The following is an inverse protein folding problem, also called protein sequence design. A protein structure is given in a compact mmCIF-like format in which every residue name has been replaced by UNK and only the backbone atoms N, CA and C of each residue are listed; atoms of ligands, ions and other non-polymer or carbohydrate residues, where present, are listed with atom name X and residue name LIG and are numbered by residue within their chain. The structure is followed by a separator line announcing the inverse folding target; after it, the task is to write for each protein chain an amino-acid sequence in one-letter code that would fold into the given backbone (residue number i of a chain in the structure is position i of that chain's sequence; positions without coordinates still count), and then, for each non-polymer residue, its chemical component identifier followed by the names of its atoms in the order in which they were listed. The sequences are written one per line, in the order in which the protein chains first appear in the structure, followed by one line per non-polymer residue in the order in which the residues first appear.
data_IF_917001117252
#
_entry.id   IF_917001117252
#
_cell.length_a   1.000
_cell.length_b   1.000
_cell.length_c   1.000
_cell.angle_alpha   90.00
_cell.angle_beta   90.00
_cell.angle_gamma   90.00
#
_symmetry.space_group_name_H-M   'P 1'
#
loop_
_entity.id
_entity.type
_entity.pdbx_description
1 polymer ?
#
# COMPACT_ATOMS: atom_id res chain seq x y z
N UNK A 1 1.42 23.14 -3.77
CA UNK A 1 1.19 22.06 -5.10
C UNK A 1 1.66 22.98 -6.15
N UNK A 2 2.00 23.31 -7.02
CA UNK A 2 2.49 23.98 -8.11
C UNK A 2 2.09 23.60 -9.91
N UNK A 3 1.05 22.16 -9.70
CA UNK A 3 1.01 21.82 -10.99
C UNK A 3 -0.84 21.59 -11.02
N UNK A 4 -1.56 21.88 -11.59
CA UNK A 4 -2.89 21.65 -11.35
C UNK A 4 -2.93 20.49 -12.31
N UNK A 5 -3.32 19.42 -11.41
CA UNK A 5 -3.44 17.56 -11.56
C UNK A 5 -4.69 17.49 -12.43
N UNK A 6 -5.37 18.35 -12.80
CA UNK A 6 -6.68 18.25 -13.18
C UNK A 6 -7.09 18.55 -14.88
N UNK A 7 -5.54 19.11 -15.00
CA UNK A 7 -5.04 19.15 -16.68
C UNK A 7 -4.48 18.46 -17.32
N UNK A 8 -3.82 17.33 -16.42
CA UNK A 8 -3.25 16.24 -16.84
C UNK A 8 -3.82 15.24 -17.56
N UNK A 9 -3.39 14.57 -18.92
CA UNK A 9 -3.56 13.41 -19.20
C UNK A 9 -4.07 11.90 -18.20
N UNK A 10 -5.52 11.31 -18.62
CA UNK A 10 -5.63 9.88 -17.35
C UNK A 10 -4.53 9.11 -17.54
N UNK A 11 -3.74 9.07 -18.33
CA UNK A 11 -2.28 7.99 -18.41
C UNK A 11 -0.88 8.18 -17.14
N UNK A 12 -1.22 10.09 -17.18
CA UNK A 12 -0.16 10.65 -16.38
C UNK A 12 -0.80 10.45 -14.94
N UNK A 13 -2.27 10.45 -14.60
CA UNK A 13 -2.51 10.19 -13.62
C UNK A 13 -2.58 8.89 -13.33
N UNK A 14 -2.86 7.88 -13.78
CA UNK A 14 -2.92 6.89 -13.74
C UNK A 14 -1.60 6.29 -13.01
N UNK A 15 -0.02 6.76 -14.33
CA UNK A 15 1.06 6.50 -13.56
C UNK A 15 1.83 6.91 -12.12
N UNK A 16 1.49 8.19 -12.20
CA UNK A 16 1.37 9.22 -11.15
C UNK A 16 0.57 8.05 -9.31
N UNK A 17 -0.66 7.69 -9.81
CA UNK A 17 -1.07 6.68 -9.12
C UNK A 17 -0.43 5.78 -8.79
N UNK A 18 0.20 4.86 -9.49
CA UNK A 18 1.32 3.89 -9.11
C UNK A 18 2.72 4.33 -8.33
N UNK A 19 2.93 5.25 -8.91
CA UNK A 19 3.77 5.63 -8.43
C UNK A 19 3.93 6.38 -6.73
N UNK A 20 2.75 6.69 -6.62
CA UNK A 20 2.42 6.78 -5.05
C UNK A 20 2.43 5.73 -3.89
N UNK A 21 1.41 5.00 -4.81
CA UNK A 21 1.08 3.56 -3.93
C UNK A 21 2.62 2.83 -3.89
N UNK A 22 3.53 3.04 -4.32
CA UNK A 22 5.26 2.47 -4.24
C UNK A 22 5.55 3.76 -3.58
N UNK A 23 5.41 3.84 -2.22
CA UNK A 23 5.57 4.76 -1.24
C UNK A 23 7.36 4.75 -1.14
N UNK A 24 7.63 5.61 -0.09
CA UNK A 24 9.27 5.54 0.11
C UNK A 24 10.21 4.74 0.39
N UNK A 25 11.29 5.29 1.07
CA UNK A 25 12.47 3.97 1.55
C UNK A 25 12.12 3.50 2.79
N UNK A 26 12.51 2.34 3.24
CA UNK A 26 11.91 1.81 4.67
C UNK A 26 12.55 2.79 6.04
N UNK A 27 13.38 3.43 5.55
CA UNK A 27 13.63 4.71 6.30
C UNK A 27 12.78 5.74 6.28
N UNK A 28 12.45 6.04 5.43
CA UNK A 28 11.40 7.47 5.08
C UNK A 28 10.10 7.39 6.21
N UNK A 29 9.48 8.56 6.12
CA UNK A 29 8.28 8.26 6.74
C UNK A 29 7.01 8.81 6.33
N UNK A 30 7.30 8.54 5.01
CA UNK A 30 5.83 8.15 3.91
C UNK A 30 5.38 7.06 4.26
N UNK A 31 4.45 6.86 4.06
CA UNK A 31 3.33 5.79 4.17
C UNK A 31 3.39 5.01 2.59
N UNK A 32 2.28 4.46 3.29
CA UNK A 32 1.90 3.38 1.89
C UNK A 32 3.24 2.20 1.90
N UNK A 33 3.46 1.05 0.72
CA UNK A 33 4.18 0.04 0.50
C UNK A 33 5.66 0.97 0.61
N UNK A 34 6.43 0.06 1.03
CA UNK A 34 7.96 0.46 1.45
C UNK A 34 8.37 -0.12 -0.08
N UNK A 35 9.13 0.74 -0.66
CA UNK A 35 10.26 0.26 -1.67
C UNK A 35 10.84 -1.10 -2.05
N UNK A 36 11.36 -0.84 -0.55
CA UNK A 36 12.33 -2.49 -0.57
C UNK A 36 11.23 -3.75 -0.34
N UNK A 37 10.19 -3.36 0.50
CA UNK A 37 8.96 -4.52 -0.34
C UNK A 37 8.51 -4.66 -1.34
N UNK A 38 8.53 -3.81 -2.16
CA UNK A 38 8.34 -3.92 -3.72
C UNK A 38 9.21 -4.82 -4.08
N UNK A 39 10.15 -3.82 -3.72
CA UNK A 39 11.55 -5.01 -4.51
C UNK A 39 11.59 -6.32 -4.51
N UNK A 40 11.66 -6.25 -3.57
CA UNK A 40 11.54 -8.11 -2.90
C UNK A 40 10.49 -8.71 -3.12
N UNK A 41 9.13 -8.70 -3.22
CA UNK A 41 8.06 -9.06 -4.11
C UNK A 41 8.25 -9.37 -4.97
N UNK A 42 8.61 -8.05 -6.03
CA UNK A 42 9.25 -8.33 -7.70
C UNK A 42 10.30 -9.59 -7.67
N UNK A 43 11.36 -9.59 -7.02
CA UNK A 43 12.44 -10.19 -6.80
C UNK A 43 12.13 -11.86 -6.95
N UNK A 44 10.65 -11.77 -5.75
CA UNK A 44 10.16 -13.27 -5.62
C UNK A 44 9.50 -13.33 -6.50
N UNK A 45 8.89 -12.78 -7.43
CA UNK A 45 7.74 -13.13 -8.66
C UNK A 45 9.01 -14.16 -9.71
N UNK A 46 9.85 -12.76 -9.89
CA UNK A 46 11.07 -13.52 -10.61
C UNK A 46 11.55 -14.62 -10.37
N UNK A 47 11.80 -14.56 -9.07
CA UNK A 47 12.49 -16.45 -9.40
C UNK A 47 11.50 -17.58 -9.49
N UNK A 48 10.22 -17.03 -9.08
CA UNK A 48 9.76 -18.14 -9.29
C UNK A 48 9.31 -18.72 -11.15
N UNK A 49 8.91 -17.50 -11.49
CA UNK A 49 9.37 -17.90 -13.22
C UNK A 49 10.27 -18.32 -13.62
N UNK A 50 11.41 -18.27 -13.12
CA UNK A 50 13.00 -19.01 -13.26
C UNK A 50 12.74 -20.31 -13.07
N UNK A 51 11.95 -20.88 -11.85
CA UNK A 51 11.99 -21.77 -11.52
C UNK A 51 12.78 -22.25 -10.48
N UNK A 52 13.80 -20.97 -9.75
CA UNK A 52 14.47 -20.71 -8.83
C UNK A 52 13.71 -20.71 -7.59
N UNK A 53 14.35 -21.93 -6.40
CA UNK A 53 14.05 -21.52 -5.28
C UNK A 53 14.59 -20.54 -4.17
N UNK A 54 15.57 -20.01 -4.83
CA UNK A 54 16.32 -19.19 -3.69
C UNK A 54 16.15 -17.94 -4.56
N UNK A 55 16.02 -16.58 -3.72
CA UNK A 55 15.87 -14.90 -3.68
C UNK A 55 17.39 -14.49 -3.41
N UNK A 56 18.43 -14.50 -4.42
CA UNK A 56 19.32 -13.77 -4.31
C UNK A 56 19.04 -12.30 -4.98
N UNK A 57 19.58 -11.60 -3.84
CA UNK A 57 20.17 -9.89 -4.04
C UNK A 57 21.66 -9.43 -3.94
N UNK A 58 21.71 -9.18 -4.72
CA UNK A 58 23.38 -8.30 -5.03
C UNK A 58 24.12 -9.97 -4.23
N UNK A 59 23.64 -11.14 -4.73
CA UNK A 59 24.99 -11.72 -4.52
C UNK A 59 24.33 -12.28 -2.55
N UNK A 60 23.57 -12.22 -2.31
CA UNK A 60 23.28 -12.24 -0.54
C UNK A 60 21.40 -13.34 -1.28
N UNK A 61 21.71 -13.90 -0.09
CA UNK A 61 20.36 -14.83 -0.17
C UNK A 61 19.49 -14.19 0.61
N UNK A 62 18.33 -13.88 0.51
CA UNK A 62 17.23 -13.24 0.74
C UNK A 62 16.22 -14.52 1.71
N UNK A 63 16.48 -14.00 3.06
CA UNK A 63 15.38 -14.77 4.39
C UNK A 63 13.96 -14.86 3.78
N UNK A 64 13.70 -16.47 4.09
CA UNK A 64 12.04 -16.69 3.68
C UNK A 64 11.44 -15.88 4.67
N UNK A 65 11.65 -15.38 5.63
CA UNK A 65 10.70 -14.38 6.40
C UNK A 65 10.62 -12.79 6.16
N UNK A 66 11.49 -12.34 5.07
CA UNK A 66 11.78 -11.18 4.66
C UNK A 66 11.21 -11.09 3.02
N UNK A 67 10.92 -12.35 2.72
CA UNK A 67 10.00 -12.43 1.84
C UNK A 67 8.74 -12.59 1.55
N UNK A 68 8.49 -13.37 2.81
CA UNK A 68 6.90 -13.36 3.42
C UNK A 68 5.63 -12.53 4.20
N UNK A 69 6.98 -11.53 4.69
CA UNK A 69 6.48 -10.20 5.16
C UNK A 69 6.32 -9.02 3.94
N UNK A 70 7.37 -9.08 3.17
CA UNK A 70 7.09 -8.33 1.87
C UNK A 70 5.69 -8.11 0.71
N UNK A 71 5.58 -9.81 0.85
CA UNK A 71 4.55 -10.34 -0.24
C UNK A 71 3.34 -9.91 0.62
N UNK A 72 3.20 -10.30 1.86
CA UNK A 72 2.09 -9.59 3.04
C UNK A 72 1.88 -8.52 3.05
N UNK A 73 2.85 -7.30 2.65
CA UNK A 73 2.34 -6.08 3.01
C UNK A 73 2.17 -5.75 1.72
N UNK A 74 2.63 -5.93 0.66
CA UNK A 74 1.68 -5.59 -0.51
C UNK A 74 0.35 -6.01 -1.19
N UNK A 75 -0.36 -6.85 -0.65
CA UNK A 75 -1.42 -8.13 -0.79
C UNK A 75 -2.35 -7.23 0.23
N UNK A 76 -1.60 -7.18 1.83
CA UNK A 76 -2.55 -6.42 2.45
C UNK A 76 -2.91 -5.34 2.06
N UNK A 77 -1.96 -4.11 1.56
CA UNK A 77 -1.99 -3.04 0.70
C UNK A 77 -3.20 -2.32 -0.10
N UNK A 78 -3.51 -3.52 -0.71
CA UNK A 78 -4.15 -3.80 -2.08
C UNK A 78 -5.66 -4.08 -1.70
N UNK A 79 -5.87 -4.93 -0.89
CA UNK A 79 -7.17 -5.62 0.16
C UNK A 79 -7.60 -4.28 0.95
N UNK A 80 -7.04 -3.66 1.74
CA UNK A 80 -7.39 -2.52 2.29
C UNK A 80 -7.52 -1.29 1.40
N UNK A 81 -6.41 -1.14 0.44
CA UNK A 81 -7.34 0.24 -0.56
C UNK A 81 -8.77 -0.30 -1.57
N UNK A 82 -8.46 -1.81 -1.58
CA UNK A 82 -9.87 -1.88 -2.51
C UNK A 82 -11.28 -1.67 -1.44
N UNK A 83 -10.76 -1.81 -0.10
CA UNK A 83 -11.83 -1.65 0.60
C UNK A 83 -12.28 -0.48 0.99
N UNK A 84 -11.84 0.23 1.14
CA UNK A 84 -11.84 1.77 1.41
C UNK A 84 -12.06 2.62 0.55
N UNK A 85 -11.93 2.40 -1.09
CA UNK A 85 -12.29 2.65 -2.51
C UNK A 85 -13.94 2.08 -2.74
N UNK A 86 -13.97 0.87 -2.35
CA UNK A 86 -15.39 0.06 -2.12
C UNK A 86 -16.43 1.04 -1.17
N UNK A 87 -15.91 1.35 0.16
CA UNK A 87 -16.56 2.09 0.69
C UNK A 87 -17.02 3.29 0.43
N UNK A 88 -16.01 3.92 -0.38
CA UNK A 88 -16.30 5.44 -0.70
C UNK A 88 -17.43 5.69 -1.36
N UNK A 89 -16.72 4.96 -2.60
CA UNK A 89 -18.18 4.60 -3.58
C UNK A 89 -19.16 4.25 -3.16
N UNK A 90 -19.74 3.36 -2.36
CA UNK A 90 -21.11 3.45 -1.96
C UNK A 90 -21.88 4.73 -1.34
N UNK A 91 -21.06 5.63 -0.57
CA UNK A 91 -21.47 6.21 -0.07
C UNK A 91 -21.05 7.79 -0.67
N UNK A 92 -20.56 7.79 -2.07
CA UNK A 92 -20.73 8.84 -3.14
C UNK A 92 -20.81 8.38 -4.70
N UNK A 93 -22.00 7.92 -4.87
CA UNK A 93 -22.52 7.50 -6.03
C UNK A 93 -22.26 8.83 -7.22
N UNK A 94 -22.37 9.55 -7.02
CA UNK A 94 -22.45 11.04 -7.66
C UNK A 94 -20.71 11.46 -8.49
N UNK A 95 -19.69 10.12 -7.49
CA UNK A 95 -18.21 10.82 -7.68
C UNK A 95 -17.57 10.44 -8.78
N UNK A 96 -16.48 10.31 -9.51
CA UNK A 96 -16.31 9.74 -10.72
C UNK A 96 -15.22 8.21 -9.75
N UNK A 97 -15.48 7.60 -10.23
CA UNK A 97 -13.97 5.96 -9.64
C UNK A 97 -12.91 6.67 -9.41
N UNK A 98 -12.35 7.22 -10.73
CA UNK A 98 -10.67 7.74 -10.84
C UNK A 98 -10.17 8.94 -9.88
N UNK A 99 -11.29 9.45 -9.75
CA UNK A 99 -11.12 10.54 -8.13
C UNK A 99 -10.43 10.12 -6.80
N UNK A 100 -12.03 9.17 -6.52
CA UNK A 100 -11.94 8.30 -5.40
C UNK A 100 -10.54 7.41 -5.16
N UNK A 101 -10.31 6.38 -6.46
CA UNK A 101 -9.26 5.82 -6.53
C UNK A 101 -7.77 6.42 -6.13
N UNK A 102 -7.70 7.94 -6.63
CA UNK A 102 -6.57 8.21 -6.54
C UNK A 102 -6.49 9.39 -5.46
N UNK A 103 -7.82 9.78 -4.66
CA UNK A 103 -7.69 10.26 -3.39
C UNK A 103 -6.76 9.10 -2.26
N UNK A 104 -7.32 8.13 -2.56
CA UNK A 104 -7.23 6.76 -1.65
C UNK A 104 -6.16 6.05 -1.64
N UNK A 105 -5.21 6.22 -2.57
CA UNK A 105 -3.55 6.07 -2.87
C UNK A 105 -3.36 7.09 -2.29
N UNK A 106 -3.76 7.93 -2.56
CA UNK A 106 -2.84 9.78 -1.82
C UNK A 106 -3.03 9.66 -0.22
N UNK A 107 -4.23 9.15 0.49
CA UNK A 107 -4.25 9.56 1.66
C UNK A 107 -3.60 7.72 2.40
N UNK A 108 -3.52 6.75 1.18
CA UNK A 108 -3.02 5.60 2.15
C UNK A 108 -1.43 5.89 2.14
N UNK A 109 -0.84 6.43 1.38
CA UNK A 109 0.42 6.81 0.81
C UNK A 109 1.45 8.02 1.26
N UNK A 110 0.23 8.82 2.06
CA UNK A 110 0.28 10.03 2.84
C UNK A 110 1.29 10.83 1.94
N UNK A 111 0.37 11.17 0.40
CA UNK A 111 1.30 11.94 -0.42
C UNK A 111 0.92 13.58 -0.16
N UNK A 112 -1.12 13.37 0.12
CA UNK A 112 -1.14 14.47 0.39
C UNK A 112 -2.10 15.44 -1.11
N UNK A 113 -1.55 14.28 -2.32
CA UNK A 113 -2.40 15.19 -3.78
C UNK A 113 -3.46 14.64 -3.65
N UNK A 114 -4.40 15.72 -4.53
CA UNK A 114 -5.50 15.59 -4.67
C UNK A 114 -6.47 16.63 -5.97
N UNK A 115 -7.26 15.35 -6.42
CA UNK A 115 -7.51 16.10 -7.69
C UNK A 115 -9.24 17.28 -7.36
N UNK A 116 -8.97 18.13 -5.92
CA UNK A 116 -9.99 18.37 -5.63
C UNK A 116 -11.05 17.89 -4.84
N UNK A 117 -11.44 16.43 -4.82
CA UNK A 117 -12.74 15.52 -4.30
C UNK A 117 -12.77 16.23 -2.98
N UNK A 118 -11.60 16.02 -2.41
CA UNK A 118 -11.68 16.08 -0.81
C UNK A 118 -12.78 17.04 -0.21
N UNK A 119 -12.83 18.12 -0.83
CA UNK A 119 -13.55 20.12 -0.25
C UNK A 119 -14.91 19.33 -0.84
N UNK A 120 -15.41 17.84 -1.46
CA UNK A 120 -16.64 17.99 -1.50
C UNK A 120 -16.99 16.55 -1.51
N UNK A 121 -16.55 15.70 -0.93
CA UNK A 121 -16.65 14.63 -0.11
C UNK A 121 -17.79 14.75 1.47
N UNK A 122 -18.85 13.59 1.29
CA UNK A 122 -19.86 13.58 2.93
C UNK A 122 -18.65 13.53 3.71
N UNK A 123 -19.12 13.90 4.80
CA UNK A 123 -17.88 13.97 6.45
C UNK A 123 -17.91 12.31 7.03
N UNK A 124 -18.72 11.25 6.42
CA UNK A 124 -18.64 9.91 6.31
C UNK A 124 -17.32 9.64 5.83
N UNK A 125 -17.06 10.14 4.36
CA UNK A 125 -15.93 10.02 3.70
C UNK A 125 -14.77 10.20 3.77
N UNK A 126 -15.01 11.64 4.35
CA UNK A 126 -14.00 12.16 4.87
C UNK A 126 -12.89 11.27 6.13
N UNK A 127 -13.83 11.03 7.13
CA UNK A 127 -13.72 9.75 8.45
C UNK A 127 -12.72 8.72 7.44
N UNK A 128 -13.30 8.11 6.91
CA UNK A 128 -12.60 7.30 6.17
C UNK A 128 -11.36 7.23 5.54
N UNK A 129 -11.25 8.50 4.43
CA UNK A 129 -10.30 8.92 4.45
C UNK A 129 -8.87 9.04 6.14
N UNK A 130 -9.30 9.40 6.85
CA UNK A 130 -8.47 10.37 8.23
C UNK A 130 -7.86 8.60 8.38
N UNK A 131 -8.96 7.68 8.34
CA UNK A 131 -8.55 6.15 8.93
C UNK A 131 -7.84 5.26 7.93
N UNK A 132 -8.11 5.87 7.05
CA UNK A 132 -6.72 5.39 5.90
C UNK A 132 -5.81 5.95 5.92
N UNK A 133 -5.41 7.09 6.58
CA UNK A 133 -4.54 7.75 6.19
C UNK A 133 -3.56 7.52 7.66
N UNK A 134 -4.22 7.05 8.71
CA UNK A 134 -3.94 6.37 9.90
C UNK A 134 -3.03 4.66 9.75
N UNK A 135 -3.89 4.31 8.78
CA UNK A 135 -3.13 2.68 8.90
C UNK A 135 -2.09 2.44 7.78
N UNK A 136 -2.29 3.72 6.72
CA UNK A 136 -1.34 3.81 5.88
C UNK A 136 0.15 4.45 6.49
N UNK A 137 0.11 5.07 7.23
CA UNK A 137 0.83 5.27 7.96
C UNK A 137 2.00 4.41 9.21
N UNK A 138 1.05 3.53 10.24
CA UNK A 138 1.32 2.97 11.01
C UNK A 138 2.30 1.62 10.34
N UNK A 139 1.58 1.26 8.83
CA UNK A 139 1.74 0.17 8.35
C UNK A 139 1.23 -1.37 8.83
N UNK A 140 0.28 -1.56 7.80
CA UNK A 140 -0.73 -2.99 8.20
C UNK A 140 0.08 -4.48 9.14
N UNK A 141 1.25 -4.38 8.14
CA UNK A 141 1.97 -5.38 9.24
C UNK A 141 2.31 -5.04 10.29
N UNK A 142 2.81 -3.73 10.81
CA UNK A 142 3.54 -3.35 11.72
C UNK A 142 2.23 -3.23 12.90
N UNK A 143 1.04 -3.05 12.87
CA UNK A 143 -0.38 -2.52 13.32
C UNK A 143 -0.85 -4.53 13.44
N UNK A 144 -0.51 -5.15 12.57
CA UNK A 144 -0.80 -6.58 12.67
C UNK A 144 -0.69 -7.38 13.60
N UNK A 145 0.72 -7.03 14.14
CA UNK A 145 2.03 -7.74 14.90
C UNK A 145 1.31 -7.45 16.16
N UNK A 146 1.37 -6.10 16.54
CA UNK A 146 0.91 -5.15 17.91
C UNK A 146 -0.29 -5.76 18.36
N UNK A 147 -1.38 -6.10 17.76
CA UNK A 147 -2.68 -6.29 17.49
C UNK A 147 -2.92 -8.08 18.30
N UNK A 148 -1.72 -8.73 17.37
CA UNK A 148 -1.69 -10.30 17.42
C UNK A 148 -0.58 -10.37 18.60
N UNK A 149 -0.82 -10.87 19.76
CA UNK A 149 -0.04 -10.81 20.58
C UNK A 149 0.43 -12.29 20.12
N UNK A 150 2.38 -12.00 20.00
CA UNK A 150 2.68 -13.37 19.29
C UNK A 150 2.55 -14.14 20.46
N UNK A 151 1.88 -15.35 19.95
CA UNK A 151 1.69 -16.67 20.00
C UNK A 151 2.94 -17.45 19.86
N UNK A 152 4.02 -16.89 20.64
CA UNK A 152 4.96 -18.02 20.63
C UNK A 152 4.57 -19.92 20.94
N UNK A 153 4.19 -20.14 19.47
CA UNK A 153 3.98 -21.27 19.84
C UNK A 153 5.21 -22.46 19.69
N UNK A 154 6.16 -22.59 21.00
CA UNK A 154 6.86 -23.63 20.75
C UNK A 154 6.66 -24.16 21.16
N UNK A 155 6.69 -24.83 19.66
CA UNK A 155 6.17 -26.40 19.15
C UNK A 155 7.82 -27.01 19.23
N UNK A 156 7.86 -27.79 20.19
CA UNK A 156 9.33 -28.58 20.16
C UNK A 156 9.18 -28.87 18.89
N UNK A 157 10.72 -29.31 18.25
CA UNK A 157 11.05 -30.17 17.22
C UNK A 157 11.64 -31.01 17.85
N UNK A 158 10.80 -32.32 17.79
CA UNK A 158 11.10 -33.76 18.46
C UNK A 158 12.48 -34.22 17.59
N UNK A 159 13.69 -34.52 18.16
CA UNK A 159 14.91 -35.23 17.57
C UNK A 159 14.25 -36.16 16.42
#
# INVERSE_FOLDING_TARGET
ISVNLNSMCIQSIFIYTILMWIGGASQSTAGGVKVNAFAVAILNIRAIIHGTTRVEFAGRELSSDSIRRANAAVFTSLLVLALFVFLITLNEPGQSLKAIVFECVSAFATVGSSLGLTSELHDTSKLLIVVLMFIGRVGLVTMAQGLLKQYKNQNYQLP
#
